data_IF_460971139965
#
_entry.id   IF_460971139965
#
_cell.length_a   1.000
_cell.length_b   1.000
_cell.length_c   1.000
_cell.angle_alpha   90.00
_cell.angle_beta   90.00
_cell.angle_gamma   90.00
#
_symmetry.space_group_name_H-M   'P 1'
#
loop_
_entity.id
_entity.type
_entity.pdbx_description
1 polymer ?
#
# COMPACT_ATOMS: atom_id res chain seq x y z
N UNK A 1 -7.20 -11.62 12.71
CA UNK A 1 -6.18 -12.75 14.00
C UNK A 1 -4.58 -13.09 12.46
N UNK A 2 -5.37 -13.62 11.90
CA UNK A 2 -3.92 -13.92 10.51
C UNK A 2 -3.20 -13.18 9.55
N UNK A 3 -3.62 -11.88 9.62
CA UNK A 3 -3.32 -10.57 9.09
C UNK A 3 -2.17 -10.04 9.68
N UNK A 4 -2.59 -10.17 11.31
CA UNK A 4 -1.27 -9.44 12.53
C UNK A 4 -0.13 -10.34 12.55
N UNK A 5 -0.72 -11.91 12.78
CA UNK A 5 0.27 -12.55 12.99
C UNK A 5 1.40 -12.47 11.40
N UNK A 6 1.18 -12.27 10.36
CA UNK A 6 1.85 -12.25 8.73
C UNK A 6 3.00 -11.11 9.12
N UNK A 7 2.32 -10.05 10.19
CA UNK A 7 3.10 -8.72 10.12
C UNK A 7 4.73 -9.18 11.86
N UNK A 8 3.63 -9.51 12.80
CA UNK A 8 4.45 -9.56 14.05
C UNK A 8 5.07 -10.57 14.23
N UNK A 9 5.08 -11.95 13.83
CA UNK A 9 6.06 -13.03 13.70
C UNK A 9 7.52 -12.98 12.71
N UNK A 10 7.34 -12.47 11.49
CA UNK A 10 8.25 -11.85 11.01
C UNK A 10 8.89 -11.01 11.50
N UNK A 11 8.80 -10.06 12.27
CA UNK A 11 9.42 -8.84 12.87
C UNK A 11 10.06 -9.08 14.10
N UNK A 12 9.33 -10.39 14.92
CA UNK A 12 9.93 -10.78 15.61
C UNK A 12 10.61 -11.33 15.76
N UNK A 13 11.42 -12.20 14.77
CA UNK A 13 11.93 -12.95 14.23
C UNK A 13 13.24 -12.27 13.82
N UNK A 14 12.86 -11.33 12.74
CA UNK A 14 13.71 -10.07 12.26
C UNK A 14 14.86 -9.80 13.91
N UNK A 15 13.67 -9.08 14.72
CA UNK A 15 14.32 -8.70 15.88
C UNK A 15 15.62 -9.56 16.62
N UNK A 16 14.90 -10.81 16.97
CA UNK A 16 15.43 -11.78 17.47
C UNK A 16 17.12 -11.80 17.15
N UNK A 17 17.06 -11.98 15.83
CA UNK A 17 18.10 -12.01 14.41
C UNK A 17 19.08 -11.04 14.71
N UNK A 18 18.59 -9.71 14.92
CA UNK A 18 19.61 -8.46 15.42
C UNK A 18 20.22 -8.58 16.60
N UNK A 19 19.16 -9.71 17.81
CA UNK A 19 20.21 -9.45 18.81
C UNK A 19 20.98 -10.19 18.85
N UNK A 20 20.78 -11.11 18.48
CA UNK A 20 21.78 -12.68 18.31
C UNK A 20 22.81 -12.21 17.09
N UNK A 21 23.20 -11.19 16.52
CA UNK A 21 24.16 -10.74 15.39
C UNK A 21 25.19 -10.05 15.91
N UNK A 22 24.60 -9.02 16.76
CA UNK A 22 24.60 -7.83 17.29
C UNK A 22 24.43 -6.58 15.87
N UNK A 23 23.80 -7.00 14.63
CA UNK A 23 23.50 -6.00 13.41
C UNK A 23 23.40 -4.68 13.76
N UNK A 24 24.11 -3.74 13.26
CA UNK A 24 23.76 -1.97 13.65
C UNK A 24 23.61 -1.58 12.29
N UNK A 25 23.62 0.14 12.11
CA UNK A 25 23.91 0.63 10.91
C UNK A 25 23.40 0.16 9.46
N UNK A 26 22.51 -1.47 9.36
CA UNK A 26 21.90 -1.62 8.61
C UNK A 26 21.21 -0.72 6.96
N UNK A 27 20.81 0.39 7.96
CA UNK A 27 19.81 1.29 6.66
C UNK A 27 20.90 2.34 5.92
N UNK A 28 22.43 2.56 6.50
CA UNK A 28 23.41 2.80 5.65
C UNK A 28 24.10 1.71 4.36
N UNK A 29 23.77 1.00 4.57
CA UNK A 29 24.15 -0.52 3.34
C UNK A 29 23.25 0.02 2.33
N UNK A 30 24.39 -0.01 1.01
CA UNK A 30 23.56 0.28 -0.43
C UNK A 30 22.93 -0.96 -0.94
N UNK A 31 23.36 -2.74 -0.28
CA UNK A 31 22.37 -3.47 -0.15
C UNK A 31 20.51 -3.51 0.71
N UNK A 32 21.09 -2.61 1.47
CA UNK A 32 19.60 -2.20 2.22
C UNK A 32 18.29 -1.35 1.74
N UNK A 33 19.16 -0.48 0.79
CA UNK A 33 18.24 0.32 -0.07
C UNK A 33 18.12 -0.48 -1.49
N UNK A 34 18.51 -1.34 -1.87
CA UNK A 34 17.94 -2.61 -2.58
C UNK A 34 16.88 -3.13 -2.23
N UNK A 35 17.65 -3.73 -1.40
CA UNK A 35 16.83 -5.00 -0.89
C UNK A 35 14.87 -4.23 -0.74
N UNK A 36 15.15 -2.76 0.00
CA UNK A 36 13.27 -2.13 0.55
C UNK A 36 12.99 -1.48 -0.81
N UNK A 37 13.93 -1.27 -1.78
CA UNK A 37 13.43 -0.85 -2.85
C UNK A 37 12.57 -1.38 -4.21
N UNK A 38 12.86 -2.71 -4.17
CA UNK A 38 12.75 -3.94 -4.56
C UNK A 38 11.37 -4.56 -3.93
N UNK A 39 10.96 -4.56 -2.71
CA UNK A 39 10.06 -4.68 -1.61
C UNK A 39 9.04 -3.51 -2.08
N UNK A 40 9.41 -2.10 -2.32
CA UNK A 40 8.54 -1.36 -2.66
C UNK A 40 7.80 -1.29 -4.40
N UNK A 41 8.98 -2.13 -5.16
CA UNK A 41 8.21 -2.02 -6.67
C UNK A 41 7.35 -3.20 -6.58
N UNK A 42 7.32 -3.84 -5.97
CA UNK A 42 7.00 -5.48 -6.00
C UNK A 42 5.40 -4.90 -5.12
N UNK A 43 5.53 -4.52 -4.18
CA UNK A 43 4.30 -3.97 -3.26
C UNK A 43 3.11 -3.12 -4.29
N UNK A 44 3.71 -1.96 -5.18
CA UNK A 44 3.64 -1.05 -5.66
C UNK A 44 2.47 -1.78 -6.79
N UNK A 45 3.70 -2.59 -7.80
CA UNK A 45 2.75 -3.36 -9.09
C UNK A 45 1.66 -4.37 -8.85
N UNK A 46 1.85 -4.65 -7.35
CA UNK A 46 1.12 -5.75 -6.87
C UNK A 46 -0.63 -4.77 -6.66
N UNK A 47 -0.16 -3.79 -5.99
CA UNK A 47 -1.76 -2.99 -5.35
C UNK A 47 -2.46 -2.69 -6.59
N UNK A 48 -1.62 -2.10 -7.84
CA UNK A 48 -2.44 -1.39 -9.22
C UNK A 48 -2.78 -2.83 -9.50
N UNK A 49 -1.85 -3.82 -9.88
CA UNK A 49 -2.53 -4.82 -10.84
C UNK A 49 -3.83 -5.22 -10.61
N UNK A 50 -4.34 -5.62 -8.89
CA UNK A 50 -5.55 -5.73 -8.29
C UNK A 50 -6.74 -5.40 -9.44
N UNK A 51 -6.65 -4.06 -9.36
CA UNK A 51 -7.66 -3.07 -9.42
C UNK A 51 -8.15 -3.43 -10.91
N UNK A 52 -10.08 -3.11 -10.60
CA UNK A 52 -10.98 -3.96 -11.50
C UNK A 52 -11.24 -2.23 -11.78
N UNK A 53 -10.32 -1.67 -13.02
CA UNK A 53 -11.41 -0.32 -13.86
C UNK A 53 -13.10 -0.57 -13.94
N UNK A 54 -13.66 -1.44 -15.04
CA UNK A 54 -14.57 -1.15 -15.20
C UNK A 54 -15.85 -0.69 -13.97
N UNK A 55 -15.64 -1.25 -12.44
CA UNK A 55 -16.31 -0.91 -11.58
C UNK A 55 -15.94 0.54 -11.26
N UNK A 56 -14.73 0.61 -11.10
CA UNK A 56 -14.35 1.84 -10.55
C UNK A 56 -14.59 2.83 -11.24
N UNK A 57 -15.01 2.96 -12.48
CA UNK A 57 -15.78 3.61 -13.48
C UNK A 57 -17.26 4.34 -12.93
N UNK A 58 -17.66 3.66 -12.12
CA UNK A 58 -19.29 4.27 -11.98
C UNK A 58 -19.20 5.06 -10.68
N UNK A 59 -18.11 5.05 -9.68
CA UNK A 59 -17.92 6.28 -8.77
C UNK A 59 -16.46 6.83 -8.87
N UNK A 60 -16.16 7.36 -9.88
CA UNK A 60 -14.65 8.22 -10.32
C UNK A 60 -14.69 9.25 -9.28
N UNK A 61 -15.52 10.20 -8.93
CA UNK A 61 -15.53 11.42 -8.60
C UNK A 61 -14.92 11.26 -6.93
N UNK A 62 -16.08 10.16 -6.60
CA UNK A 62 -15.62 9.70 -4.88
C UNK A 62 -14.19 8.92 -4.85
N UNK A 63 -13.74 7.99 -5.74
CA UNK A 63 -12.95 7.79 -5.79
C UNK A 63 -11.32 8.47 -5.90
N UNK A 64 -11.50 9.46 -7.27
CA UNK A 64 -10.43 10.58 -7.68
C UNK A 64 -10.22 11.46 -6.31
N UNK A 65 -11.55 11.89 -5.75
CA UNK A 65 -11.46 12.57 -4.32
C UNK A 65 -11.04 11.78 -3.05
N UNK A 66 -10.94 10.69 -2.87
CA UNK A 66 -10.52 10.10 -1.77
C UNK A 66 -8.62 9.93 -2.11
N UNK A 67 -8.51 9.60 -3.11
CA UNK A 67 -6.95 9.43 -3.40
C UNK A 67 -6.31 10.99 -3.84
N UNK A 68 -7.15 12.02 -4.15
CA UNK A 68 -6.23 13.37 -3.75
C UNK A 68 -6.57 13.95 -2.68
N UNK A 69 -7.74 14.58 -2.47
CA UNK A 69 -8.04 15.30 -1.01
C UNK A 69 -8.43 14.85 -0.46
N UNK A 70 -8.84 12.99 -0.43
CA UNK A 70 -8.56 12.75 1.26
C UNK A 70 -7.00 11.92 1.55
N UNK A 71 -6.06 11.84 0.39
CA UNK A 71 -4.59 11.53 1.34
C UNK A 71 -4.42 12.89 1.63
N UNK A 72 -4.31 13.88 0.90
CA UNK A 72 -4.03 15.28 1.28
C UNK A 72 -4.46 15.90 2.90
N UNK A 73 -5.45 15.78 3.08
CA UNK A 73 -6.19 15.49 3.96
C UNK A 73 -5.69 15.05 5.41
N UNK A 74 -5.75 13.42 5.45
CA UNK A 74 -5.65 12.61 5.64
C UNK A 74 -4.06 13.04 6.58
N UNK A 75 -3.17 13.14 5.37
CA UNK A 75 -1.53 13.68 5.67
C UNK A 75 -1.47 14.83 6.61
N UNK A 76 -2.44 16.10 6.01
CA UNK A 76 -1.92 17.03 6.65
C UNK A 76 -2.47 17.06 8.51
N UNK A 77 -3.91 16.67 8.63
CA UNK A 77 -4.39 16.44 9.51
C UNK A 77 -3.38 15.73 11.23
N UNK A 78 -2.98 14.33 10.20
CA UNK A 78 -1.83 13.42 11.04
C UNK A 78 -0.55 14.14 11.28
N UNK A 79 -0.31 15.09 9.75
CA UNK A 79 1.41 15.42 10.10
C UNK A 79 1.47 16.80 10.80
N UNK A 80 0.80 17.61 10.34
CA UNK A 80 0.46 18.70 10.82
C UNK A 80 0.38 18.99 12.61
N UNK A 81 -0.71 18.30 13.07
CA UNK A 81 -1.32 17.62 14.58
C UNK A 81 0.03 17.09 15.26
N UNK A 82 0.74 16.56 14.72
CA UNK A 82 1.81 16.04 15.29
C UNK A 82 3.03 16.52 15.16
N UNK A 83 3.22 17.09 14.05
CA UNK A 83 4.45 18.21 14.24
C UNK A 83 4.17 19.35 15.39
N UNK A 84 3.10 19.80 15.80
CA UNK A 84 2.54 20.73 16.20
C UNK A 84 2.61 20.30 17.54
N UNK A 85 2.47 19.09 18.05
CA UNK A 85 2.57 18.50 19.45
C UNK A 85 3.65 18.24 19.72
N UNK A 86 4.42 17.43 18.70
CA UNK A 86 6.25 16.75 19.12
C UNK A 86 7.06 18.18 19.03
N UNK A 87 6.75 19.51 18.16
CA UNK A 87 7.77 20.47 17.34
C UNK A 87 8.49 19.88 16.94
N UNK A 88 8.40 18.66 15.92
CA UNK A 88 9.18 18.30 14.93
C UNK A 88 9.00 18.18 13.39
N UNK A 89 9.23 18.29 12.88
CA UNK A 89 8.93 18.69 11.48
C UNK A 89 8.77 17.20 10.66
N UNK A 90 9.52 16.02 11.15
CA UNK A 90 9.41 14.69 10.63
C UNK A 90 8.11 13.61 10.66
N UNK A 91 7.18 14.43 11.90
CA UNK A 91 5.87 14.12 12.20
C UNK A 91 5.34 14.56 10.48
N UNK A 92 5.80 15.37 9.64
CA UNK A 92 5.22 15.82 8.36
C UNK A 92 5.17 14.54 7.41
N UNK A 93 6.46 14.10 7.37
CA UNK A 93 6.41 12.96 6.53
C UNK A 93 6.45 11.81 7.34
N UNK A 94 5.95 11.46 8.70
CA UNK A 94 5.66 10.25 8.98
C UNK A 94 3.75 10.00 8.79
N UNK A 95 2.91 11.11 8.71
CA UNK A 95 1.81 11.39 8.47
C UNK A 95 1.14 11.19 6.99
N UNK A 96 2.04 11.47 6.24
CA UNK A 96 2.18 10.96 4.80
C UNK A 96 2.37 9.53 4.98
N UNK A 97 3.51 8.88 5.58
CA UNK A 97 3.38 7.55 5.19
C UNK A 97 2.82 6.66 5.99
N UNK A 98 1.99 7.28 6.88
CA UNK A 98 0.84 6.39 7.45
C UNK A 98 -0.64 7.04 7.26
N UNK A 99 -0.82 7.41 6.05
CA UNK A 99 -1.98 8.32 5.54
C UNK A 99 -3.01 7.00 4.93
N UNK A 100 -2.08 6.31 4.45
CA UNK A 100 -2.62 4.80 3.14
C UNK A 100 -3.43 4.17 4.05
N UNK A 101 -4.33 3.77 3.08
CA UNK A 101 -5.28 2.00 3.29
C UNK A 101 -4.64 1.02 2.61
N UNK A 102 -4.10 0.11 3.33
CA UNK A 102 -3.42 -0.91 2.86
C UNK A 102 -4.49 -2.23 1.98
N UNK A 103 -3.64 -1.66 0.42
CA UNK A 103 -4.99 -3.11 -0.57
C UNK A 103 -5.16 -4.44 -0.03
N UNK A 104 -3.86 -5.04 0.50
CA UNK A 104 -3.99 -6.51 1.17
C UNK A 104 -4.77 -6.57 2.56
N UNK A 105 -5.13 -5.44 3.49
CA UNK A 105 -6.10 -5.45 4.55
C UNK A 105 -7.07 -5.13 4.11
N UNK A 106 -6.90 -4.28 3.07
CA UNK A 106 -8.65 -3.59 2.43
C UNK A 106 -9.73 -5.39 2.08
N UNK A 107 -8.57 -5.86 1.27
CA UNK A 107 -9.13 -7.38 0.77
C UNK A 107 -10.03 -8.19 2.11
N UNK A 108 -9.43 -7.62 2.96
CA UNK A 108 -10.28 -8.57 3.99
C UNK A 108 -11.73 -8.20 4.28
N UNK A 109 -11.91 -7.25 4.48
CA UNK A 109 -13.24 -5.68 4.17
C UNK A 109 -14.15 -5.99 3.57
N UNK A 110 -13.38 -6.04 2.15
CA UNK A 110 -14.15 -6.65 1.02
C UNK A 110 -15.11 -7.84 0.93
N UNK A 111 -14.28 -8.74 1.87
CA UNK A 111 -15.15 -9.73 1.61
C UNK A 111 -16.11 -9.70 2.51
N UNK A 112 -16.24 -8.47 3.99
CA UNK A 112 -17.47 -8.83 4.53
C UNK A 112 -18.48 -8.88 3.94
N UNK A 113 -19.59 -9.40 4.14
CA UNK A 113 -20.96 -9.62 3.25
C UNK A 113 -21.91 -8.49 3.71
N UNK A 114 -21.74 -7.42 4.76
CA UNK A 114 -22.42 -6.70 5.44
C UNK A 114 -21.90 -5.08 4.46
N UNK A 115 -21.25 -4.90 3.46
CA UNK A 115 -20.80 -3.88 2.65
C UNK A 115 -21.52 -4.46 1.44
N UNK A 116 -21.94 -3.34 0.96
CA UNK A 116 -22.46 -3.35 -0.44
C UNK A 116 -21.71 -3.32 -1.59
N UNK A 117 -21.95 -3.71 -2.79
CA UNK A 117 -21.40 -4.21 -3.50
C UNK A 117 -20.29 -2.96 -4.43
N UNK A 118 -21.20 -1.90 -4.08
CA UNK A 118 -20.56 0.00 -3.99
C UNK A 118 -19.52 0.30 -3.47
N UNK A 119 -19.69 -0.08 -2.39
CA UNK A 119 -18.64 0.22 -1.19
C UNK A 119 -17.59 -0.92 -1.28
N UNK A 120 -17.67 -2.56 -1.56
CA UNK A 120 -16.19 -2.44 -1.70
C UNK A 120 -15.68 -2.57 -2.99
N UNK A 121 -15.92 -1.98 -4.17
CA UNK A 121 -15.88 -1.89 -5.21
C UNK A 121 -14.89 0.19 -4.76
N UNK A 122 -15.41 0.83 -4.08
CA UNK A 122 -14.80 2.10 -3.94
C UNK A 122 -13.78 1.68 -2.80
N UNK A 123 -13.93 0.96 -1.99
CA UNK A 123 -12.83 0.58 -1.33
C UNK A 123 -11.79 -0.02 -1.67
N UNK A 124 -11.87 -0.90 -2.67
CA UNK A 124 -10.72 -1.62 -3.39
C UNK A 124 -10.03 -0.68 -4.25
N UNK A 125 -10.53 0.05 -5.17
CA UNK A 125 -9.74 1.29 -5.59
C UNK A 125 -9.01 2.52 -5.06
N UNK A 126 -9.83 2.78 -3.70
CA UNK A 126 -8.79 3.83 -2.95
C UNK A 126 -8.15 3.31 -2.43
N UNK A 127 -7.71 2.09 -1.91
CA UNK A 127 -6.71 1.40 -1.57
C UNK A 127 -5.78 1.43 -2.59
N UNK A 128 -6.36 0.51 -3.28
CA UNK A 128 -4.77 0.69 -4.54
C UNK A 128 -4.44 2.01 -4.85
N UNK A 129 -5.07 2.98 -5.47
CA UNK A 129 -4.45 3.99 -5.51
C UNK A 129 -4.15 4.94 -4.61
N UNK A 130 -3.84 5.18 -3.48
CA UNK A 130 -3.89 5.60 -1.69
C UNK A 130 -2.08 5.43 -2.20
N UNK A 131 -1.69 3.76 -2.25
CA UNK A 131 -0.17 3.51 -1.78
C UNK A 131 0.81 4.19 -3.25
N UNK A 132 0.49 4.55 -4.48
CA UNK A 132 1.27 5.14 -5.30
C UNK A 132 0.97 6.77 -4.83
N UNK A 133 0.19 7.17 -4.42
CA UNK A 133 0.37 8.74 -4.07
C UNK A 133 0.51 8.72 -2.58
N UNK A 134 0.83 8.03 -1.41
CA UNK A 134 1.20 8.33 -0.35
C UNK A 134 2.95 7.85 -0.64
N UNK A 135 3.00 7.17 -1.49
CA UNK A 135 4.61 6.71 -1.94
C UNK A 135 5.19 8.42 -2.50
N UNK A 136 4.69 8.99 -3.38
CA UNK A 136 5.22 10.01 -4.13
C UNK A 136 4.96 11.18 -3.20
N UNK A 137 4.21 11.54 -2.83
CA UNK A 137 4.07 12.40 -1.23
C UNK A 137 4.80 12.32 -0.28
N UNK A 138 5.24 11.15 0.26
CA UNK A 138 6.44 10.45 1.38
C UNK A 138 7.87 11.55 0.58
N UNK A 139 8.24 11.17 -0.54
CA UNK A 139 9.20 11.44 -1.13
C UNK A 139 10.01 13.08 -1.07
N UNK A 140 8.34 13.56 -1.74
CA UNK A 140 8.31 15.14 -1.59
C UNK A 140 8.65 15.84 -0.41
N UNK A 141 7.63 15.08 1.05
CA UNK A 141 7.55 15.87 2.21
C UNK A 141 9.08 15.37 2.60
N UNK A 142 9.48 14.31 2.58
CA UNK A 142 11.27 13.87 3.04
C UNK A 142 11.88 14.83 2.39
N UNK A 143 12.07 15.47 1.22
CA UNK A 143 12.79 16.14 0.48
C UNK A 143 12.63 17.70 1.34
N UNK A 144 11.35 17.96 1.10
CA UNK A 144 11.12 19.03 1.82
C UNK A 144 11.86 19.43 3.55
N UNK A 145 11.40 18.62 3.91
CA UNK A 145 11.71 18.38 5.54
C UNK A 145 13.35 18.32 5.63
N UNK A 146 14.13 17.18 5.12
CA UNK A 146 15.87 16.70 4.98
C UNK A 146 15.98 18.70 4.26
N UNK A 147 15.74 19.45 3.64
CA UNK A 147 16.37 20.57 3.12
C UNK A 147 15.85 21.70 4.38
N UNK A 148 14.78 21.66 5.05
CA UNK A 148 14.45 22.32 6.15
C UNK A 148 15.49 21.92 7.29
N UNK A 149 16.10 20.60 7.42
CA UNK A 149 16.52 20.44 8.72
C UNK A 149 18.53 20.56 8.36
N UNK A 150 18.92 20.55 6.82
CA UNK A 150 20.04 20.55 6.44
C UNK A 150 20.49 19.10 6.60
N UNK A 151 19.95 17.97 5.87
CA UNK A 151 19.68 16.74 6.28
C UNK A 151 20.22 16.21 5.01
N UNK A 152 21.02 15.37 4.75
CA UNK A 152 21.75 15.03 2.68
C UNK A 152 20.09 14.22 2.52
N UNK A 153 19.52 14.82 1.26
CA UNK A 153 18.69 13.78 0.18
C UNK A 153 18.57 12.50 -0.08
N UNK A 154 18.37 11.68 0.63
CA UNK A 154 18.00 10.39 -0.37
C UNK A 154 18.02 10.50 -1.59
N UNK A 155 19.42 10.25 -1.85
CA UNK A 155 19.42 9.74 -4.20
C UNK A 155 18.49 8.98 -4.31
N UNK A 156 17.10 8.88 -4.66
CA UNK A 156 16.66 8.23 -5.01
C UNK A 156 16.43 8.22 -6.20
N UNK A 157 17.35 7.04 -6.91
CA UNK A 157 17.57 7.76 -8.83
C UNK A 157 18.76 8.08 -8.79
N UNK A 158 18.97 8.21 -10.44
CA UNK A 158 20.12 8.35 -11.08
C UNK A 158 20.47 10.14 -11.21
N UNK A 159 20.89 10.70 -10.15
CA UNK A 159 21.18 11.73 -9.57
C UNK A 159 20.42 13.44 -10.68
N UNK A 160 19.91 13.92 -9.90
CA UNK A 160 19.26 14.87 -10.71
C UNK A 160 18.04 15.46 -9.61
N UNK A 161 17.40 16.40 -9.82
CA UNK A 161 16.59 17.16 -9.09
C UNK A 161 15.02 16.36 -9.56
N UNK A 162 14.28 16.74 -8.28
CA UNK A 162 12.86 16.10 -8.56
C UNK A 162 11.71 16.34 -9.73
N UNK A 163 12.30 17.48 -11.00
CA UNK A 163 11.48 17.45 -12.17
C UNK A 163 12.67 16.20 -12.97
N UNK A 164 13.94 15.64 -12.66
CA UNK A 164 14.16 15.05 -13.11
C UNK A 164 13.39 13.95 -13.26
N UNK A 165 13.37 13.33 -11.90
CA UNK A 165 12.79 12.06 -11.57
C UNK A 165 11.10 12.27 -12.29
N UNK A 166 10.65 12.92 -11.74
CA UNK A 166 8.92 13.19 -12.24
C UNK A 166 9.26 13.00 -14.00
N UNK A 167 10.15 13.83 -14.80
CA UNK A 167 10.44 13.73 -16.21
C UNK A 167 10.52 11.72 -16.41
N UNK A 168 11.63 11.41 -15.79
CA UNK A 168 11.97 10.11 -15.77
C UNK A 168 10.50 9.14 -15.96
N UNK A 169 9.64 9.09 -14.69
CA UNK A 169 8.81 8.62 -14.37
C UNK A 169 7.45 8.88 -15.76
N UNK A 170 7.42 10.51 -16.48
CA UNK A 170 6.65 10.13 -17.22
C UNK A 170 7.00 9.49 -18.85
N UNK A 171 8.74 9.13 -18.56
CA UNK A 171 9.09 8.85 -20.21
C UNK A 171 8.89 6.73 -19.26
N UNK A 172 9.11 6.09 -18.27
CA UNK A 172 8.65 5.43 -18.24
C UNK A 172 7.56 4.86 -18.29
N UNK A 173 6.59 5.86 -18.35
CA UNK A 173 5.27 5.42 -18.69
C UNK A 173 4.68 5.00 -19.91
N UNK A 174 5.54 6.04 -20.91
CA UNK A 174 5.57 6.28 -22.17
C UNK A 174 6.07 5.23 -22.70
N UNK A 175 6.80 4.07 -22.47
CA UNK A 175 7.79 2.84 -22.94
C UNK A 175 7.05 2.05 -22.18
N UNK A 176 6.64 1.99 -21.05
CA UNK A 176 5.29 0.95 -20.62
C UNK A 176 4.29 0.89 -21.62
N UNK A 177 3.35 1.95 -22.07
CA UNK A 177 2.50 2.31 -23.07
C UNK A 177 2.92 1.08 -24.49
N UNK A 178 4.10 2.33 -25.19
CA UNK A 178 4.43 1.25 -26.07
C UNK A 178 4.70 0.41 -26.24
N UNK A 179 5.56 -0.38 -24.85
CA UNK A 179 5.58 -1.97 -25.17
C UNK A 179 4.24 -2.90 -24.69
N UNK A 180 3.36 -2.49 -24.20
CA UNK A 180 2.29 -2.85 -23.77
C UNK A 180 1.24 -3.26 -25.29
N UNK A 181 1.12 -1.71 -26.07
CA UNK A 181 0.57 -1.70 -27.42
C UNK A 181 1.17 -2.92 -28.16
N UNK A 182 2.82 -3.06 -28.46
CA UNK A 182 3.40 -4.02 -29.18
C UNK A 182 3.09 -5.32 -28.59
N UNK A 183 3.32 -5.58 -27.26
CA UNK A 183 3.48 -7.01 -26.59
C UNK A 183 1.95 -8.06 -26.13
N UNK A 184 0.66 -6.71 -26.36
CA UNK A 184 -0.38 -7.54 -25.81
C UNK A 184 -0.98 -8.63 -26.65
N UNK A 185 -0.43 -9.03 -27.59
CA UNK A 185 -1.06 -10.47 -28.10
C UNK A 185 0.02 -11.63 -27.56
N UNK A 186 1.21 -10.90 -26.85
CA UNK A 186 2.34 -11.84 -26.36
C UNK A 186 1.92 -12.34 -25.27
N UNK A 187 1.44 -13.04 -24.33
CA UNK A 187 1.69 -13.29 -22.86
C UNK A 187 2.67 -13.84 -22.49
N UNK A 188 4.15 -15.07 -22.99
CA UNK A 188 4.96 -15.04 -22.36
C UNK A 188 5.94 -13.43 -22.59
N UNK A 189 5.90 -12.72 -23.61
CA UNK A 189 6.60 -11.56 -23.52
C UNK A 189 6.45 -10.22 -22.65
N UNK A 190 4.90 -10.85 -22.48
CA UNK A 190 4.53 -9.60 -21.34
C UNK A 190 4.58 -9.84 -19.96
N UNK A 191 5.18 -11.20 -20.00
CA UNK A 191 5.20 -11.24 -18.55
C UNK A 191 7.06 -11.10 -18.39
N UNK A 192 7.63 -10.95 -19.36
CA UNK A 192 8.96 -10.53 -19.09
C UNK A 192 9.36 -8.81 -19.42
N UNK A 193 8.21 -8.36 -20.24
CA UNK A 193 8.27 -7.25 -20.45
C UNK A 193 8.33 -6.39 -19.03
N UNK A 194 7.19 -6.92 -17.85
CA UNK A 194 6.80 -6.61 -16.87
C UNK A 194 7.92 -6.82 -15.34
N UNK A 195 8.67 -7.56 -15.49
CA UNK A 195 9.76 -8.31 -14.71
C UNK A 195 11.03 -6.88 -15.09
N UNK A 196 11.59 -6.77 -16.58
CA UNK A 196 11.89 -5.46 -17.27
C UNK A 196 11.55 -4.36 -16.56
N UNK A 197 10.71 -4.11 -16.46
CA UNK A 197 10.18 -2.99 -16.03
C UNK A 197 10.00 -2.69 -14.11
N UNK A 198 9.75 -3.79 -13.81
CA UNK A 198 10.28 -3.78 -12.50
C UNK A 198 11.69 -3.64 -11.75
N UNK A 199 12.91 -4.52 -12.46
CA UNK A 199 13.62 -4.36 -12.91
C UNK A 199 14.43 -2.91 -12.71
N UNK A 200 14.30 -2.06 -14.00
CA UNK A 200 13.99 -0.69 -14.67
C UNK A 200 13.89 0.18 -13.62
N UNK A 201 12.22 0.14 -12.94
CA UNK A 201 11.51 0.95 -11.72
C UNK A 201 12.63 0.89 -10.71
N UNK A 202 13.01 -0.62 -9.94
CA UNK A 202 14.11 -0.19 -8.93
C UNK A 202 15.09 0.70 -9.19
N UNK A 203 15.69 0.72 -10.21
CA UNK A 203 17.40 0.87 -10.65
C UNK A 203 16.99 2.37 -10.87
N UNK A 204 15.94 2.86 -11.79
CA UNK A 204 15.97 4.64 -12.16
C UNK A 204 14.95 5.17 -10.53
N UNK A 205 14.38 4.49 -9.90
CA UNK A 205 13.73 4.77 -8.80
C UNK A 205 12.25 5.54 -9.38
N UNK A 206 11.66 4.21 -10.46
CA UNK A 206 10.49 5.18 -11.20
C UNK A 206 9.53 4.83 -10.55
N UNK A 207 8.93 4.83 -9.51
CA UNK A 207 7.87 3.79 -8.85
C UNK A 207 6.20 4.50 -9.42
N UNK A 208 5.84 5.60 -9.51
CA UNK A 208 5.15 5.73 -9.85
C UNK A 208 4.69 5.33 -11.17
N UNK A 209 5.78 5.39 -11.97
CA UNK A 209 5.51 5.03 -13.56
C UNK A 209 5.49 3.34 -13.42
N UNK A 210 6.01 2.75 -12.58
CA UNK A 210 5.72 1.41 -12.33
C UNK A 210 4.40 0.97 -11.64
N UNK A 211 3.61 2.04 -10.94
CA UNK A 211 2.77 1.88 -10.29
C UNK A 211 1.33 2.04 -11.11
N UNK A 212 1.47 3.30 -12.41
CA UNK A 212 0.37 3.46 -13.73
C UNK A 212 0.66 2.23 -14.74
N UNK A 213 1.80 1.72 -14.56
CA UNK A 213 1.90 0.58 -15.33
C UNK A 213 0.94 -0.64 -15.54
N UNK A 214 1.05 -0.69 -13.90
CA UNK A 214 0.33 -2.21 -13.12
C UNK A 214 -1.20 -1.97 -13.64
N UNK A 215 -1.86 -0.74 -13.98
CA UNK A 215 -2.86 -0.60 -14.19
C UNK A 215 -3.23 -1.14 -15.59
N UNK A 216 -2.11 -1.45 -16.69
CA UNK A 216 -2.31 -2.23 -18.31
C UNK A 216 -1.76 -2.91 -18.38
N UNK A 217 -0.52 -3.15 -17.52
CA UNK A 217 0.36 -4.07 -18.04
C UNK A 217 0.06 -5.62 -17.26
N UNK A 218 -0.34 -6.25 -17.46
CA UNK A 218 -1.13 -7.67 -16.69
C UNK A 218 -1.02 -8.61 -17.55
N UNK A 219 -0.35 -9.52 -17.04
CA UNK A 219 0.37 -10.88 -18.33
C UNK A 219 -0.27 -11.61 -17.01
N UNK A 220 -0.62 -12.78 -17.43
CA UNK A 220 -1.30 -14.20 -16.61
C UNK A 220 -0.39 -13.92 -15.60
N UNK A 221 -0.48 -13.54 -14.74
CA UNK A 221 0.83 -14.42 -13.51
C UNK A 221 0.32 -14.06 -12.18
N UNK A 222 -1.14 -13.82 -12.09
CA UNK A 222 -1.92 -13.07 -10.85
C UNK A 222 -1.21 -14.09 -9.60
N UNK A 223 -1.08 -15.44 -9.56
CA UNK A 223 -0.68 -16.13 -8.76
C UNK A 223 0.71 -15.88 -8.61
N UNK A 224 1.40 -15.82 -8.85
CA UNK A 224 3.13 -15.52 -8.99
C UNK A 224 3.25 -14.08 -8.17
N UNK A 225 2.34 -13.35 -8.64
CA UNK A 225 2.42 -11.76 -8.26
C UNK A 225 2.25 -11.81 -6.59
N UNK A 226 0.85 -12.62 -6.34
CA UNK A 226 0.37 -12.49 -4.55
C UNK A 226 1.12 -13.45 -4.11
N UNK A 227 2.10 -14.46 -4.22
CA UNK A 227 3.30 -14.99 -3.71
C UNK A 227 4.08 -13.96 -3.28
N UNK A 228 4.49 -13.08 -4.50
CA UNK A 228 5.92 -12.43 -4.65
C UNK A 228 5.32 -10.99 -3.29
N UNK A 229 4.21 -10.69 -3.79
CA UNK A 229 3.22 -9.17 -2.80
C UNK A 229 3.45 -10.00 -1.34
N UNK A 230 3.30 -11.39 -1.01
CA UNK A 230 3.37 -11.84 0.87
C UNK A 230 4.99 -12.27 0.94
N UNK A 231 5.37 -12.51 0.10
CA UNK A 231 6.86 -12.80 0.38
C UNK A 231 7.42 -10.93 0.80
N UNK A 232 7.23 -10.04 -0.37
CA UNK A 232 7.64 -8.54 0.30
C UNK A 232 7.40 -8.70 1.21
N UNK A 233 5.89 -8.51 2.13
CA UNK A 233 5.30 -8.13 3.18
C UNK A 233 6.22 -9.19 4.51
N UNK A 234 6.55 -9.88 4.23
CA UNK A 234 7.24 -11.13 5.50
C UNK A 234 8.75 -10.38 5.34
N UNK A 235 9.01 -9.79 4.18
CA UNK A 235 10.33 -9.78 3.77
C UNK A 235 10.40 -8.18 4.71
N UNK A 236 9.92 -7.19 4.57
CA UNK A 236 9.71 -5.83 5.02
C UNK A 236 9.39 -6.06 6.39
N UNK A 237 8.34 -6.96 6.70
CA UNK A 237 8.51 -7.05 8.22
C UNK A 237 9.60 -7.58 9.02
N UNK A 238 10.51 -8.63 8.74
CA UNK A 238 11.26 -8.79 8.81
C UNK A 238 12.64 -7.76 8.95
N UNK A 239 12.55 -7.26 8.01
CA UNK A 239 13.32 -5.95 7.83
C UNK A 239 13.29 -4.59 9.14
N UNK A 240 11.79 -4.44 9.17
CA UNK A 240 11.52 -3.59 10.11
C UNK A 240 11.92 -4.37 11.59
N UNK A 241 11.50 -5.62 11.89
CA UNK A 241 12.53 -6.16 13.32
C UNK A 241 14.09 -5.61 13.29
N UNK A 242 14.30 -6.04 12.64
CA UNK A 242 15.98 -6.06 12.81
C UNK A 242 16.70 -4.16 12.90
N UNK A 243 15.83 -3.68 12.24
CA UNK A 243 15.86 -2.19 12.97
C UNK A 243 15.58 -1.70 14.32
N UNK A 244 14.71 -2.28 15.28
CA UNK A 244 14.16 -2.31 16.03
C UNK A 244 14.99 -2.49 17.67
N UNK A 245 15.94 -2.91 17.03
CA UNK A 245 17.25 -2.94 18.24
C UNK A 245 17.31 -1.35 18.64
N UNK A 246 16.94 -0.49 17.71
CA UNK A 246 17.98 0.98 18.00
C UNK A 246 16.48 1.84 19.10
N UNK A 247 15.28 0.87 19.44
CA UNK A 247 14.80 1.28 20.22
C UNK A 247 13.09 1.39 19.87
N UNK A 248 12.09 1.45 20.53
CA UNK A 248 10.69 2.29 20.38
C UNK A 248 10.04 3.10 20.94
N UNK A 249 9.78 3.92 20.35
CA UNK A 249 9.03 5.14 21.04
C UNK A 249 7.41 4.80 21.08
N UNK A 250 6.87 4.20 22.17
CA UNK A 250 5.80 3.60 22.44
C UNK A 250 4.39 4.88 22.60
N UNK A 251 5.24 6.01 23.15
CA UNK A 251 4.00 7.14 23.08
C UNK A 251 3.93 7.96 22.00
N UNK A 252 5.33 8.17 20.85
CA UNK A 252 5.08 8.64 19.66
C UNK A 252 4.39 8.02 18.79
N UNK A 253 4.35 6.48 18.59
CA UNK A 253 3.86 5.34 18.24
C UNK A 253 2.49 5.37 18.25
N UNK A 254 1.97 5.41 19.60
CA UNK A 254 0.58 5.46 20.11
C UNK A 254 -0.21 6.77 19.16
N UNK A 255 0.60 7.95 19.43
CA UNK A 255 -0.40 9.41 19.47
C UNK A 255 -0.27 9.13 17.79
N UNK A 256 1.13 8.52 16.60
CA UNK A 256 0.53 8.56 15.66
C UNK A 256 -0.17 7.24 15.05
N UNK A 257 -0.46 6.54 15.36
CA UNK A 257 -1.01 5.44 15.24
C UNK A 257 -2.98 5.79 15.21
N UNK A 258 -2.93 6.65 16.59
CA UNK A 258 -4.30 7.03 16.53
C UNK A 258 -4.76 8.13 16.10
N UNK A 259 -3.94 9.22 15.28
CA UNK A 259 -4.06 9.73 14.82
C UNK A 259 -4.58 9.72 12.87
N UNK A 260 -3.44 8.90 12.19
CA UNK A 260 -3.61 8.15 11.42
C UNK A 260 -5.22 7.24 11.66
N UNK A 261 -5.71 6.64 12.26
CA UNK A 261 -7.49 6.01 12.45
C UNK A 261 -8.27 7.23 12.33
N UNK A 262 -7.93 7.85 13.31
CA UNK A 262 -9.12 9.35 13.68
C UNK A 262 -9.09 10.31 12.08
N UNK A 263 -8.13 10.90 11.58
CA UNK A 263 -7.80 11.25 10.31
C UNK A 263 -8.67 10.34 9.19
N UNK A 264 -8.41 8.94 8.84
CA UNK A 264 -9.09 8.35 8.29
C UNK A 264 -10.81 8.52 8.58
N UNK A 265 -11.22 8.18 9.69
CA UNK A 265 -12.85 8.10 10.28
C UNK A 265 -13.35 9.59 9.78
N UNK A 266 -12.10 10.86 10.04
CA UNK A 266 -12.56 11.93 9.69
C UNK A 266 -12.98 12.23 8.57
N UNK A 267 -12.02 11.93 7.19
CA UNK A 267 -11.91 12.27 5.83
C UNK A 267 -13.08 11.10 5.20
N UNK A 268 -13.41 9.76 5.64
CA UNK A 268 -13.57 8.56 4.75
C UNK A 268 -15.44 9.35 5.26
N UNK A 269 -15.64 9.57 6.25
CA UNK A 269 -17.40 10.06 6.98
C UNK A 269 -17.39 11.38 6.10
N UNK A 270 -16.80 12.15 5.58
CA UNK A 270 -16.70 13.10 4.95
C UNK A 270 -16.99 13.12 3.38
N UNK A 271 -16.16 12.61 2.53
CA UNK A 271 -16.08 11.92 1.76
C UNK A 271 -16.97 11.03 0.96
N UNK A 272 -17.60 10.39 2.02
CA UNK A 272 -18.80 9.38 1.42
C UNK A 272 -20.11 9.09 1.71
N UNK A 273 -20.36 10.95 2.08
CA UNK A 273 -21.84 11.10 2.70
C UNK A 273 -22.85 11.29 2.07
N UNK A 274 -22.67 10.52 0.62
CA UNK A 274 -23.82 10.49 -0.40
C UNK A 274 -23.93 8.34 -0.20
N UNK A 275 -23.42 7.81 0.49
CA UNK A 275 -23.46 6.48 0.90
C UNK A 275 -24.16 6.01 1.76
N UNK A 276 -25.04 5.54 2.01
CA UNK A 276 -25.74 4.73 3.12
C UNK A 276 -24.85 4.81 4.50
N UNK A 277 -25.55 4.48 5.81
CA UNK A 277 -24.67 5.04 6.99
C UNK A 277 -24.03 3.52 7.07
N UNK A 278 -24.32 2.38 6.66
CA UNK A 278 -23.32 0.99 6.83
C UNK A 278 -21.89 1.24 6.16
N UNK A 279 -22.54 1.68 4.98
CA UNK A 279 -21.35 1.42 3.91
C UNK A 279 -20.20 2.89 4.57
N UNK A 280 -20.68 4.07 5.07
CA UNK A 280 -19.93 5.07 4.55
C UNK A 280 -19.08 4.85 6.25
N UNK A 281 -19.71 4.15 7.30
CA UNK A 281 -18.78 3.73 8.72
C UNK A 281 -17.51 2.51 8.39
N UNK A 282 -18.44 1.40 7.47
CA UNK A 282 -16.70 0.47 7.15
C UNK A 282 -15.66 1.01 6.48
N UNK A 283 -16.30 2.06 5.20
CA UNK A 283 -15.10 2.81 5.05
C UNK A 283 -14.45 4.16 5.57
N UNK A 284 -15.32 4.47 6.59
CA UNK A 284 -14.40 5.46 7.53
C UNK A 284 -13.26 4.61 8.70
N UNK A 285 -14.01 3.31 9.11
CA UNK A 285 -13.13 2.64 9.82
C UNK A 285 -12.14 1.60 9.00
N UNK A 286 -12.14 2.01 7.62
CA UNK A 286 -11.00 1.15 6.86
C UNK A 286 -9.78 1.34 7.10
N UNK A 287 -8.96 2.16 7.85
CA UNK A 287 -7.61 2.63 8.50
C UNK A 287 -6.81 1.34 8.56
N UNK A 288 -5.79 0.73 7.42
CA UNK A 288 -5.05 -0.33 8.01
C UNK A 288 -3.69 0.24 7.56
N UNK A 289 -2.79 -0.38 8.40
CA UNK A 289 -1.52 -0.49 7.52
C UNK A 289 -0.99 -0.98 7.59
N UNK A 290 0.29 -1.44 5.92
CA UNK A 290 0.86 -3.12 5.87
C UNK A 290 1.63 -2.48 5.20
N UNK A 291 2.00 -3.19 4.19
CA UNK A 291 3.35 -3.51 3.62
C UNK A 291 3.75 -2.20 2.91
N UNK A 292 3.21 -1.05 2.50
CA UNK A 292 3.49 0.12 1.90
C UNK A 292 3.77 0.95 2.80
N UNK A 293 3.12 0.75 3.65
CA UNK A 293 3.83 1.74 5.64
C UNK A 293 4.95 1.06 5.93
N UNK A 294 5.15 0.23 5.83
CA UNK A 294 6.77 -0.48 6.35
C UNK A 294 7.66 -0.31 5.69
N UNK A 295 7.30 -0.51 4.53
CA UNK A 295 8.70 -0.05 3.41
C UNK A 295 9.16 1.49 2.92
N UNK A 296 7.92 1.99 3.00
CA UNK A 296 8.17 3.85 3.17
C UNK A 296 9.11 3.92 4.60
N UNK A 297 8.78 3.23 5.83
CA UNK A 297 9.34 3.68 6.94
C UNK A 297 10.84 3.73 6.64
N UNK A 298 10.98 1.99 6.06
CA UNK A 298 11.96 1.46 5.77
C UNK A 298 13.30 2.58 5.28
N UNK A 299 12.48 3.30 3.97
CA UNK A 299 13.21 4.18 3.15
C UNK A 299 13.16 5.36 3.68
N UNK A 300 12.10 5.55 4.76
CA UNK A 300 12.94 6.98 5.58
C UNK A 300 13.48 7.03 6.32
N UNK A 301 13.62 5.96 7.62
CA UNK A 301 14.78 5.31 8.10
C UNK A 301 16.20 6.11 7.68
N UNK A 302 16.29 5.29 6.32
CA UNK A 302 17.82 5.33 5.67
C UNK A 302 18.30 7.45 5.73
N UNK A 303 17.21 8.33 5.92
CA UNK A 303 17.22 9.20 5.86
C UNK A 303 17.06 10.21 7.17
N UNK A 304 16.48 9.78 7.86
CA UNK A 304 15.77 10.57 9.28
C UNK A 304 16.40 9.34 10.34
N UNK A 305 16.67 9.67 11.20
CA UNK A 305 16.93 8.15 12.77
C UNK A 305 15.87 8.70 13.09
N UNK A 306 15.44 6.92 13.61
CA UNK A 306 13.97 6.98 14.53
C UNK A 306 12.71 7.37 14.11
N UNK A 307 12.86 6.72 12.33
CA UNK A 307 11.31 6.68 11.66
C UNK A 307 10.60 4.88 12.55
N UNK A 308 11.49 3.68 12.17
CA UNK A 308 11.00 2.76 12.09
C UNK A 308 10.95 2.79 14.23
N UNK A 309 11.47 3.51 15.06
CA UNK A 309 11.11 3.76 16.26
C UNK A 309 9.57 3.96 16.71
N UNK A 310 9.08 5.06 15.89
CA UNK A 310 7.93 5.75 16.18
C UNK A 310 6.62 5.10 14.88
N UNK A 311 7.19 4.33 14.00
CA UNK A 311 5.86 3.80 12.93
C UNK A 311 5.79 2.66 12.96
N UNK A 312 6.65 1.58 13.82
CA UNK A 312 6.28 0.68 14.06
C UNK A 312 5.22 -0.10 15.36
N UNK A 313 5.15 0.83 16.14
CA UNK A 313 4.24 0.56 17.04
C UNK A 313 3.10 1.44 16.39
N UNK A 314 3.47 2.37 15.80
CA UNK A 314 2.09 3.03 14.98
C UNK A 314 1.07 2.09 14.24
N UNK A 315 1.89 1.16 13.59
CA UNK A 315 0.92 0.03 12.62
C UNK A 315 0.75 -0.88 13.57
N UNK A 316 1.04 -1.30 14.51
CA UNK A 316 0.23 -2.13 15.59
C UNK A 316 -0.65 -1.61 15.84
N UNK A 317 -0.78 -0.16 16.63
CA UNK A 317 -2.00 0.25 17.10
C UNK A 317 -2.91 0.56 16.10
N UNK A 318 -2.49 0.96 14.85
CA UNK A 318 -3.69 1.33 13.91
C UNK A 318 -4.59 0.17 13.60
N UNK A 319 -3.71 -1.16 13.33
CA UNK A 319 -4.36 -2.63 13.18
C UNK A 319 -5.21 -2.65 14.25
N UNK A 320 -4.69 -2.66 15.33
CA UNK A 320 -5.47 -3.04 16.66
C UNK A 320 -7.26 -2.45 16.82
N UNK A 321 -7.13 -0.63 16.80
CA UNK A 321 -7.87 0.13 17.01
C UNK A 321 -8.64 -0.51 15.54
N UNK A 322 -8.41 -0.77 14.40
CA UNK A 322 -9.09 -1.35 13.10
C UNK A 322 -9.68 -2.38 13.42
N UNK A 323 -9.28 -3.22 14.19
CA UNK A 323 -9.90 -5.03 14.32
C UNK A 323 -11.07 -4.58 15.04
N UNK A 324 -10.61 -4.26 16.02
CA UNK A 324 -11.77 -3.56 17.43
C UNK A 324 -13.02 -2.89 17.07
N UNK A 325 -12.74 -1.75 16.15
CA UNK A 325 -13.83 -0.72 15.36
C UNK A 325 -14.97 -1.49 14.19
N UNK A 326 -13.89 -2.16 13.60
CA UNK A 326 -14.58 -2.95 13.01
C UNK A 326 -15.47 -4.40 13.18
N UNK A 327 -15.20 -5.00 14.65
CA UNK A 327 -15.53 -5.99 15.36
C UNK A 327 -16.99 -5.25 15.68
N UNK A 328 -16.75 -4.12 16.97
CA UNK A 328 -17.75 -3.84 17.09
C UNK A 328 -18.97 -2.95 16.06
N UNK A 329 -18.41 -2.65 15.04
CA UNK A 329 -19.51 -2.35 14.15
C UNK A 329 -20.07 -3.72 13.47
N UNK A 330 -19.43 -4.58 13.07
CA UNK A 330 -20.15 -5.56 12.74
C UNK A 330 -21.25 -6.66 13.60
N UNK A 331 -20.83 -6.33 15.18
CA UNK A 331 -21.80 -6.96 16.14
C UNK A 331 -23.31 -6.25 16.61
N UNK A 332 -22.90 -4.82 15.47
CA UNK A 332 -24.05 -3.94 15.86
C UNK A 332 -25.22 -3.80 14.13
N UNK A 333 -24.44 -4.20 13.41
CA UNK A 333 -25.06 -4.24 12.19
C UNK A 333 -26.04 -5.19 11.75
N UNK A 334 -27.05 -5.23 11.19
CA UNK A 334 -28.13 -5.98 11.11
C UNK A 334 -27.45 -6.81 9.43
N UNK A 335 -27.41 -8.08 9.42
CA UNK A 335 -26.99 -8.61 7.82
C UNK A 335 -28.14 -8.06 6.71
N UNK A 336 -27.09 -7.91 5.73
CA UNK A 336 -27.41 -7.04 4.50
C UNK A 336 -28.66 -8.32 4.29
N UNK A 337 -29.49 -8.03 3.42
CA UNK A 337 -30.41 -9.49 2.83
C UNK A 337 -29.46 -9.84 1.31
N UNK A 338 -29.53 -10.86 1.55
CA UNK A 338 -28.60 -11.50 0.69
C UNK A 338 -28.70 -11.64 -0.95
N UNK A 339 -28.04 -10.66 -1.17
CA UNK A 339 -27.98 -10.12 -2.82
C UNK A 339 -27.00 -11.48 -3.20
N UNK A 340 -27.77 -12.65 -3.87
CA UNK A 340 -26.85 -13.95 -4.37
C UNK A 340 -25.93 -13.07 -5.87
N UNK A 341 -24.75 -12.60 -5.09
CA UNK A 341 -23.38 -11.83 -6.15
C UNK A 341 -22.87 -13.49 -6.65
N UNK A 342 -23.35 -13.84 -8.14
CA UNK A 342 -22.33 -14.75 -8.45
C UNK A 342 -21.00 -14.15 -8.35
N UNK A 343 -20.23 -15.47 -7.74
CA UNK A 343 -18.66 -15.36 -7.46
C UNK A 343 -18.01 -15.25 -8.64
N UNK A 344 -17.07 -14.75 -8.54
CA UNK A 344 -16.10 -15.05 -10.05
C UNK A 344 -15.45 -15.98 -10.16
N UNK A 345 -16.13 -16.47 -11.45
CA UNK A 345 -15.79 -17.97 -12.25
C UNK A 345 -14.34 -18.65 -11.50
N UNK A 346 -15.23 -19.70 -10.49
CA UNK A 346 -14.08 -21.07 -10.46
C UNK A 346 -14.38 -21.73 -11.50
N UNK A 347 -13.46 -21.88 -12.38
CA UNK A 347 -12.96 -22.75 -13.59
C UNK A 347 -13.86 -24.37 -13.23
N UNK A 348 -14.78 -24.53 -13.09
CA UNK A 348 -15.53 -25.91 -13.07
C UNK A 348 -14.67 -27.15 -14.34
N UNK A 349 -14.39 -28.17 -13.68
CA UNK A 349 -13.82 -29.43 -14.90
C UNK A 349 -14.38 -29.15 -15.81
N UNK A 350 -13.67 -28.93 -17.02
CA UNK A 350 -14.52 -29.48 -18.56
C UNK A 350 -15.11 -30.71 -18.26
N UNK A 351 -16.53 -30.49 -18.74
CA UNK A 351 -17.56 -31.29 -18.73
C UNK A 351 -17.30 -32.09 -19.96
N UNK A 352 -16.44 -33.29 -20.39
CA UNK A 352 -16.40 -33.88 -21.92
C UNK A 352 -17.43 -34.33 -22.61
N UNK A 353 -17.99 -33.22 -23.65
CA UNK A 353 -19.09 -33.79 -24.18
C UNK A 353 -18.67 -34.98 -25.38
N UNK A 354 -18.93 -36.00 -25.11
CA UNK A 354 -18.62 -37.22 -25.67
C UNK A 354 -19.73 -36.91 -27.06
N UNK A 355 -19.01 -36.77 -27.59
CA UNK A 355 -19.75 -37.38 -28.94
C UNK A 355 -20.57 -38.67 -29.38
N UNK A 356 -21.85 -38.49 -29.46
CA UNK A 356 -23.06 -38.90 -29.71
C UNK A 356 -23.08 -39.10 -31.13
N UNK A 357 -23.11 -40.00 -31.50
CA UNK A 357 -22.90 -40.78 -33.10
C UNK A 357 -24.59 -40.95 -33.38
N UNK A 358 -25.33 -40.25 -34.10
CA UNK A 358 -26.76 -40.62 -34.22
C UNK A 358 -26.74 -41.15 -35.98
N UNK A 359 -27.32 -42.39 -35.89
CA UNK A 359 -27.48 -42.64 -37.34
C UNK A 359 -28.84 -42.65 -37.90
N UNK A 360 -29.07 -42.23 -39.42
CA UNK A 360 -29.99 -41.87 -39.95
C UNK A 360 -30.40 -41.05 -39.87
#
# INVERSE_FOLDING_TARGET
>A
MLALGKLVIPAGVGLLVAFATGASGLESSPTYLLVTTILLAVGLYGSTFGIDLPHARRDWRTIVAAVTIGVFAKAAIIGVSLALAFQNPLYLVLGVAVAQIDPLAAAAIIGNPRMSPRAKSILAAWSSFDDPITVLLSVYAAAIVATAQGVPQLQTGAGGSYLNNLAANVVFIAVAFLGWYWLRCFPKAMAVFALALIALAVWQFTMIGLAVAGLFIRPNISRQLSWAVQAALIGAAFMLGLLLTEGVNIGAGLALGAAAFAAQVIVGYALTRKLPAGDRAHLALAQQNGITAIILSLLLQAQFDGVIAVVAPAILVVNVIHLVANTLLDRRATPAPEAVVPLPYQAGPSADLGHETQPR
#
